data_IF_299900564256
#
_entry.id   IF_299900564256
#
_cell.length_a   1.000
_cell.length_b   1.000
_cell.length_c   1.000
_cell.angle_alpha   90.00
_cell.angle_beta   90.00
_cell.angle_gamma   90.00
#
_symmetry.space_group_name_H-M   'P 1'
#
loop_
_entity.id
_entity.type
_entity.pdbx_description
1 polymer ?
#
# COMPACT_ATOMS: atom_id res chain seq x y z
N UNK A 1 13.89 -13.18 -11.67
CA UNK A 1 13.45 -12.28 -11.01
C UNK A 1 13.91 -11.09 -10.28
N UNK A 2 13.96 -10.17 -9.82
CA UNK A 2 14.64 -9.10 -9.23
C UNK A 2 14.62 -9.61 -8.02
N UNK A 3 15.55 -8.96 -7.22
CA UNK A 3 15.27 -8.69 -5.46
C UNK A 3 14.17 -8.21 -5.47
N UNK A 4 13.38 -6.78 -6.17
CA UNK A 4 12.23 -5.76 -5.11
C UNK A 4 11.12 -6.79 -5.56
N UNK A 5 11.15 -8.24 -6.51
CA UNK A 5 9.99 -8.81 -6.57
C UNK A 5 10.05 -9.97 -5.99
N UNK A 6 10.83 -10.06 -4.96
CA UNK A 6 10.82 -11.84 -4.01
C UNK A 6 10.27 -11.35 -2.82
N UNK A 7 9.46 -12.07 -2.76
CA UNK A 7 8.63 -12.27 -1.66
C UNK A 7 9.32 -12.58 -0.33
N UNK A 8 10.10 -11.72 0.07
CA UNK A 8 11.03 -12.66 1.16
C UNK A 8 10.86 -11.54 2.77
N UNK A 9 9.63 -10.79 2.54
CA UNK A 9 9.42 -9.85 4.31
C UNK A 9 7.60 -10.78 4.79
N UNK A 10 7.77 -10.63 5.66
CA UNK A 10 6.31 -10.82 6.60
C UNK A 10 5.56 -9.60 6.63
N UNK A 11 4.53 -9.27 7.05
CA UNK A 11 3.53 -8.08 7.24
C UNK A 11 4.30 -6.79 7.89
N UNK A 12 4.55 -7.53 8.92
CA UNK A 12 5.72 -6.40 9.85
C UNK A 12 6.92 -6.49 9.32
N UNK A 13 7.61 -6.98 8.43
CA UNK A 13 8.92 -7.19 7.69
C UNK A 13 8.35 -5.83 6.87
N UNK A 14 7.63 -5.56 6.63
CA UNK A 14 7.01 -4.89 4.94
C UNK A 14 7.06 -3.69 5.47
N UNK A 15 6.23 -3.29 6.87
CA UNK A 15 5.97 -1.85 7.28
C UNK A 15 7.77 -1.30 8.16
N UNK A 16 8.31 -2.30 8.35
CA UNK A 16 9.14 -1.41 8.80
C UNK A 16 10.18 -1.64 8.00
N UNK A 17 10.12 -2.04 6.96
CA UNK A 17 11.31 -1.43 5.95
C UNK A 17 10.57 -0.26 5.30
N UNK A 18 9.35 -0.19 4.88
CA UNK A 18 8.75 1.18 4.21
C UNK A 18 9.09 2.52 5.54
N UNK A 19 8.87 1.82 6.81
CA UNK A 19 8.59 2.94 7.91
C UNK A 19 10.09 3.38 8.18
N UNK A 20 11.31 2.50 8.40
CA UNK A 20 12.41 2.68 8.69
C UNK A 20 13.63 2.89 7.70
N UNK A 21 13.56 2.34 6.73
CA UNK A 21 14.44 2.35 5.42
C UNK A 21 14.08 3.51 4.73
N UNK A 22 12.35 3.11 4.05
CA UNK A 22 12.24 4.13 3.14
C UNK A 22 11.63 5.51 3.94
N UNK A 23 11.50 5.81 5.04
CA UNK A 23 11.41 6.72 5.88
C UNK A 23 9.95 7.57 5.17
N UNK A 24 8.77 5.93 4.79
CA UNK A 24 7.29 6.57 4.95
C UNK A 24 6.35 6.34 5.59
N UNK A 25 5.84 7.40 5.97
CA UNK A 25 4.98 7.91 7.33
C UNK A 25 3.46 6.84 7.39
N UNK A 26 3.85 6.01 7.38
CA UNK A 26 2.38 4.90 7.75
C UNK A 26 2.58 3.89 9.00
N UNK A 27 1.85 3.65 9.20
CA UNK A 27 1.73 2.78 10.54
C UNK A 27 1.28 1.68 10.23
N UNK A 28 1.66 1.09 11.32
CA UNK A 28 1.51 -0.83 11.21
C UNK A 28 0.00 -1.15 10.70
N UNK A 29 -1.42 -0.46 11.41
CA UNK A 29 -2.69 -0.63 11.22
C UNK A 29 -2.90 -0.21 9.79
N UNK A 30 -2.46 0.46 9.29
CA UNK A 30 -2.55 1.01 7.60
C UNK A 30 -2.22 -0.07 6.86
N UNK A 31 -0.81 -0.40 7.15
CA UNK A 31 -0.28 -2.21 6.05
C UNK A 31 -1.49 -3.11 6.38
N UNK A 32 -1.84 -3.15 7.60
CA UNK A 32 -2.98 -4.39 7.77
C UNK A 32 -4.14 -4.61 7.20
N UNK A 33 -4.90 -2.83 7.17
CA UNK A 33 -5.68 -2.14 6.49
C UNK A 33 -5.69 -2.74 4.90
N UNK A 34 -4.64 -2.52 4.59
CA UNK A 34 -4.02 -2.54 2.81
C UNK A 34 -4.49 -4.15 2.34
N UNK A 35 -3.80 -4.74 3.15
CA UNK A 35 -3.63 -6.19 3.08
C UNK A 35 -4.92 -6.89 3.11
N UNK A 36 -5.72 -6.39 3.95
CA UNK A 36 -7.26 -7.07 3.89
C UNK A 36 -8.17 -6.26 3.38
N UNK A 37 -7.75 -5.51 2.71
CA UNK A 37 -9.00 -4.64 1.64
C UNK A 37 -8.18 -5.38 0.08
N UNK A 38 -7.29 -5.85 0.58
CA UNK A 38 -6.38 -6.04 -1.37
C UNK A 38 -6.41 -5.78 -1.95
N UNK A 39 -5.83 -4.46 -1.49
CA UNK A 39 -4.58 -3.40 -1.98
C UNK A 39 -2.96 -3.77 -2.23
N UNK A 40 -2.64 -4.68 -1.16
CA UNK A 40 -1.75 -5.13 -1.46
C UNK A 40 -2.11 -7.21 -1.17
N UNK A 41 -1.66 -7.58 -2.63
CA UNK A 41 -1.78 -8.63 -2.51
C UNK A 41 -0.87 -9.60 -2.06
N UNK A 42 -1.06 -10.39 -1.22
CA UNK A 42 -0.01 -11.38 -0.39
C UNK A 42 0.50 -11.93 -1.59
N UNK A 43 1.81 -12.70 -1.00
CA UNK A 43 2.58 -13.96 -1.92
C UNK A 43 2.12 -15.06 -0.93
N UNK A 44 1.59 -16.23 -1.04
CA UNK A 44 0.87 -17.28 0.21
C UNK A 44 1.51 -18.50 -0.23
N UNK A 45 3.07 -18.68 0.85
CA UNK A 45 4.46 -19.39 0.91
C UNK A 45 3.55 -20.02 1.91
N UNK A 46 3.23 -21.69 1.77
CA UNK A 46 2.74 -22.81 2.80
C UNK A 46 2.15 -21.67 4.03
N UNK A 47 2.11 -21.59 4.94
CA UNK A 47 1.01 -20.94 5.98
C UNK A 47 1.03 -19.82 6.33
N UNK A 48 2.29 -18.97 5.50
CA UNK A 48 2.64 -17.37 5.97
C UNK A 48 1.77 -16.40 4.33
N UNK A 49 1.77 -15.40 4.94
CA UNK A 49 1.31 -14.56 3.54
C UNK A 49 3.24 -13.43 3.59
N UNK A 50 4.28 -13.00 2.27
CA UNK A 50 5.17 -13.02 2.43
C UNK A 50 4.43 -11.68 1.19
N UNK A 51 5.77 -10.81 1.31
CA UNK A 51 5.45 -9.43 0.37
C UNK A 51 6.98 -9.13 -0.24
N UNK A 52 7.20 -8.45 -1.28
CA UNK A 52 8.33 -7.95 -1.95
C UNK A 52 8.25 -6.69 -1.96
N UNK A 53 9.13 -5.91 -2.06
CA UNK A 53 9.73 -4.56 -2.10
C UNK A 53 8.54 -3.85 -3.15
N UNK A 54 8.32 -4.74 -4.37
CA UNK A 54 7.83 -3.96 -5.20
C UNK A 54 6.46 -3.93 -4.96
N UNK A 55 5.63 -4.55 -4.03
CA UNK A 55 4.35 -4.85 -3.58
C UNK A 55 4.26 -3.84 -2.95
N UNK A 56 5.13 -3.21 -1.78
CA UNK A 56 4.89 -2.16 -1.25
C UNK A 56 5.11 -0.79 -2.12
N UNK A 57 6.20 -1.00 -2.92
CA UNK A 57 6.11 0.24 -4.23
C UNK A 57 4.74 0.54 -4.55
N UNK A 58 4.27 -0.72 -5.26
CA UNK A 58 3.32 -0.26 -6.32
C UNK A 58 1.80 0.02 -5.33
N UNK A 59 2.02 -0.29 -4.19
CA UNK A 59 0.83 -0.06 -3.49
C UNK A 59 0.86 1.69 -2.97
N UNK A 60 1.99 2.53 -2.28
CA UNK A 60 2.32 3.36 -2.73
C UNK A 60 1.42 3.92 -3.58
N UNK A 61 2.26 3.89 -4.65
CA UNK A 61 1.81 4.29 -6.15
C UNK A 61 0.30 4.41 -6.34
N UNK A 62 -0.53 3.45 -6.24
CA UNK A 62 -1.85 4.20 -5.88
C UNK A 62 -2.53 4.43 -5.00
N UNK A 63 -2.22 4.72 -4.28
CA UNK A 63 -2.79 5.51 -2.97
C UNK A 63 -2.09 7.44 -3.29
N UNK A 64 -1.20 7.29 -4.52
CA UNK A 64 -1.34 8.61 -5.34
C UNK A 64 -2.33 9.32 -5.18
N UNK A 65 -3.12 10.44 -5.10
CA UNK A 65 -4.31 11.47 -5.35
C UNK A 65 -4.15 12.30 -7.19
N UNK A 66 -4.49 11.77 -8.32
CA UNK A 66 -3.84 12.56 -9.46
C UNK A 66 -4.33 13.75 -8.87
N UNK A 67 -3.17 14.67 -9.72
CA UNK A 67 -3.45 16.16 -9.14
C UNK A 67 -5.08 17.09 -9.94
N UNK A 68 -5.58 16.56 -10.41
CA UNK A 68 -6.70 16.94 -11.73
C UNK A 68 -7.69 16.34 -11.33
N UNK A 69 -7.85 15.21 -9.95
CA UNK A 69 -9.21 15.28 -9.29
C UNK A 69 -9.80 15.93 -8.86
N UNK A 70 -11.33 15.79 -9.85
CA UNK A 70 -12.10 16.97 -9.19
C UNK A 70 -12.44 16.88 -7.76
N UNK A 71 -12.40 16.22 -8.40
CA UNK A 71 -12.54 16.50 -7.78
C UNK A 71 -13.61 16.11 -7.10
N UNK A 72 -13.88 15.12 -7.03
CA UNK A 72 -13.98 15.39 -6.64
C UNK A 72 -14.64 15.06 -5.47
N UNK A 73 -14.77 15.30 -6.31
CA UNK A 73 -15.45 15.35 -5.15
C UNK A 73 -15.16 15.58 -4.72
N UNK A 74 -15.31 15.70 -5.34
CA UNK A 74 -15.58 15.73 -4.57
C UNK A 74 -16.01 15.97 -4.21
N UNK A 75 -15.64 15.96 -4.24
CA UNK A 75 -16.17 16.42 -3.78
C UNK A 75 -16.45 16.19 -3.93
N UNK A 76 -16.89 16.77 -4.66
CA UNK A 76 -17.17 16.57 -4.05
C UNK A 76 -17.22 15.95 -4.23
N UNK A 77 -17.09 16.42 -3.97
CA UNK A 77 -17.31 15.92 -3.67
C UNK A 77 -16.90 16.27 -3.48
N UNK A 78 -17.55 16.30 -3.87
CA UNK A 78 -18.00 16.26 -3.88
C UNK A 78 -17.81 16.45 -3.07
N UNK A 79 -18.24 16.81 -3.72
CA UNK A 79 -18.75 17.00 -3.14
C UNK A 79 -18.68 16.52 -3.21
N UNK A 80 -19.26 17.23 -3.75
CA UNK A 80 -19.32 17.15 -3.35
C UNK A 80 -19.74 17.13 -3.44
N UNK A 81 -20.08 16.65 -3.81
CA UNK A 81 -20.38 17.43 -3.30
C UNK A 81 -19.99 17.30 -3.37
N UNK A 82 -19.54 16.55 -3.70
CA UNK A 82 -19.69 16.99 -3.48
C UNK A 82 -19.84 16.86 -3.25
N UNK A 83 -20.44 16.61 -4.50
CA UNK A 83 -20.23 17.49 -3.21
C UNK A 83 -20.23 16.88 -3.39
#
# INVERSE_FOLDING_TARGET
MDDDEKPTMTETELWEWLHYDEVIPVTRRTIKWAVLRREIIPTRLGNGNFFSKRDGLEWLKSRKQPETAPTRNYAAESHAAQP
#
